data_IF_875102013275
#
_entry.id   IF_875102013275
#
_cell.length_a   1.000
_cell.length_b   1.000
_cell.length_c   1.000
_cell.angle_alpha   90.00
_cell.angle_beta   90.00
_cell.angle_gamma   90.00
#
_symmetry.space_group_name_H-M   'P 1'
#
loop_
_entity.id
_entity.type
_entity.pdbx_description
1 polymer ?
#
# COMPACT_ATOMS: atom_id res chain seq x y z
N UNK A 1 -12.64 -14.86 46.86
CA UNK A 1 -12.08 -14.58 48.40
C UNK A 1 -12.84 -14.92 49.41
N UNK A 2 -12.55 -15.11 51.03
CA UNK A 2 -13.22 -15.08 52.24
C UNK A 2 -12.41 -14.39 52.96
N UNK A 3 -13.17 -13.58 53.71
CA UNK A 3 -12.63 -12.58 54.85
C UNK A 3 -13.39 -13.46 55.93
N UNK A 4 -12.40 -13.63 56.94
CA UNK A 4 -12.82 -13.82 58.34
C UNK A 4 -13.04 -13.12 59.23
N UNK A 5 -13.98 -13.28 59.74
CA UNK A 5 -14.81 -12.39 61.08
C UNK A 5 -14.90 -12.61 62.09
N UNK A 6 -14.91 -12.28 63.38
CA UNK A 6 -15.41 -12.92 64.57
C UNK A 6 -17.17 -12.79 64.83
N UNK A 7 -17.75 -13.40 65.70
CA UNK A 7 -19.04 -13.19 65.59
C UNK A 7 -19.25 -12.39 66.62
N UNK A 8 -20.24 -12.00 67.54
CA UNK A 8 -20.12 -11.20 68.71
C UNK A 8 -19.92 -12.18 70.27
N UNK A 9 -20.21 -13.85 69.74
CA UNK A 9 -19.55 -14.43 70.95
C UNK A 9 -17.95 -14.89 70.59
N UNK A 10 -16.95 -14.33 69.85
CA UNK A 10 -15.80 -14.94 69.64
C UNK A 10 -15.70 -15.64 68.32
N UNK A 11 -16.71 -16.66 68.05
CA UNK A 11 -16.75 -17.68 66.74
C UNK A 11 -15.82 -16.93 65.69
N UNK A 12 -15.16 -17.40 64.92
CA UNK A 12 -15.03 -17.33 63.57
C UNK A 12 -16.10 -17.60 62.41
N UNK A 13 -16.48 -16.67 61.56
CA UNK A 13 -17.37 -16.73 61.02
C UNK A 13 -16.44 -16.04 59.07
N UNK A 14 -17.12 -17.36 58.74
CA UNK A 14 -16.31 -16.69 56.89
C UNK A 14 -17.70 -15.89 56.35
N UNK A 15 -17.00 -14.53 55.99
CA UNK A 15 -17.81 -13.58 55.45
C UNK A 15 -17.84 -13.33 53.73
N UNK A 16 -18.06 -14.18 52.67
CA UNK A 16 -17.99 -14.49 51.52
C UNK A 16 -18.05 -12.62 51.14
N UNK A 17 -16.99 -12.13 50.77
CA UNK A 17 -16.49 -10.93 50.15
C UNK A 17 -16.71 -10.68 48.98
N UNK A 18 -16.50 -11.60 47.80
CA UNK A 18 -17.06 -11.71 46.40
C UNK A 18 -18.03 -12.68 46.28
N UNK A 19 -19.10 -12.39 45.68
CA UNK A 19 -20.01 -13.58 44.91
C UNK A 19 -19.17 -14.58 43.85
N UNK A 20 -18.97 -15.74 43.96
CA UNK A 20 -18.35 -16.83 42.91
C UNK A 20 -18.83 -16.25 41.78
N UNK A 21 -18.11 -15.61 40.48
CA UNK A 21 -18.34 -15.43 39.20
C UNK A 21 -18.55 -16.38 38.52
N UNK A 22 -20.40 -16.41 38.30
CA UNK A 22 -20.33 -17.67 37.42
C UNK A 22 -19.61 -17.87 36.27
N UNK A 23 -19.60 -18.76 35.61
CA UNK A 23 -18.44 -19.27 34.63
C UNK A 23 -19.57 -18.54 33.40
N UNK A 24 -18.80 -17.87 32.46
CA UNK A 24 -19.08 -17.19 31.44
C UNK A 24 -18.09 -18.33 30.23
N UNK A 25 -18.77 -18.93 29.13
CA UNK A 25 -18.33 -19.00 28.19
C UNK A 25 -18.95 -17.86 26.93
N UNK A 26 -17.93 -17.75 26.48
CA UNK A 26 -17.89 -16.96 25.33
C UNK A 26 -17.57 -17.62 24.24
N UNK A 27 -18.31 -17.62 23.37
CA UNK A 27 -18.11 -17.98 21.67
C UNK A 27 -17.55 -17.27 20.94
N UNK A 28 -16.64 -17.60 20.26
CA UNK A 28 -16.91 -16.51 18.70
C UNK A 28 -16.35 -17.70 17.59
N UNK A 29 -17.28 -17.59 16.70
CA UNK A 29 -17.24 -17.64 15.47
C UNK A 29 -16.49 -17.32 14.96
N UNK A 30 -15.25 -17.21 14.02
CA UNK A 30 -14.96 -16.94 13.52
C UNK A 30 -14.32 -17.66 11.61
N UNK A 31 -14.40 -16.78 10.51
CA UNK A 31 -14.82 -17.17 9.10
C UNK A 31 -14.46 -16.35 8.23
N UNK A 32 -14.07 -16.27 7.38
CA UNK A 32 -13.62 -15.68 5.93
C UNK A 32 -13.67 -16.29 4.89
N UNK A 33 -14.69 -15.96 3.94
CA UNK A 33 -14.68 -16.42 2.39
C UNK A 33 -14.49 -15.47 1.58
N UNK A 34 -13.58 -16.39 0.42
CA UNK A 34 -12.90 -15.39 -0.54
C UNK A 34 -13.25 -16.01 -1.61
N UNK A 35 -13.82 -15.39 -3.21
CA UNK A 35 -13.80 -15.52 -4.17
C UNK A 35 -12.48 -15.24 -4.70
N UNK A 36 -11.74 -15.82 -5.62
CA UNK A 36 -10.72 -15.18 -6.18
C UNK A 36 -10.69 -15.89 -7.94
N UNK A 37 -11.28 -15.10 -9.20
CA UNK A 37 -10.94 -15.54 -10.71
C UNK A 37 -10.15 -14.70 -11.36
N UNK A 38 -9.50 -15.14 -12.11
CA UNK A 38 -8.26 -14.95 -12.61
C UNK A 38 -8.27 -15.41 -14.44
N UNK A 39 -7.79 -14.82 -15.21
CA UNK A 39 -7.60 -14.79 -16.94
C UNK A 39 -6.69 -14.74 -16.94
N UNK A 40 -5.75 -15.06 -17.90
CA UNK A 40 -4.41 -14.20 -18.38
C UNK A 40 -4.17 -15.14 -19.67
N UNK A 41 -4.01 -14.22 -20.48
CA UNK A 41 -3.41 -14.64 -21.80
C UNK A 41 -1.81 -14.37 -22.24
N UNK A 42 -0.62 -14.97 -22.52
CA UNK A 42 0.64 -14.75 -22.95
C UNK A 42 0.65 -15.04 -24.18
N UNK A 43 1.56 -14.32 -24.88
CA UNK A 43 1.72 -14.83 -26.33
C UNK A 43 3.52 -13.83 -26.17
N UNK A 44 4.36 -14.83 -26.90
CA UNK A 44 5.89 -14.05 -27.37
C UNK A 44 6.30 -15.03 -28.73
N UNK A 45 6.81 -14.22 -29.55
CA UNK A 45 7.40 -14.54 -30.85
C UNK A 45 8.47 -14.26 -31.01
N UNK A 46 9.58 -14.65 -31.77
CA UNK A 46 10.63 -14.48 -32.45
C UNK A 46 10.52 -14.26 -33.76
N UNK A 47 10.30 -13.12 -34.29
CA UNK A 47 10.06 -12.63 -35.69
C UNK A 47 11.77 -12.57 -36.18
N UNK A 48 11.66 -12.91 -37.72
CA UNK A 48 13.04 -13.03 -38.45
C UNK A 48 14.39 -13.24 -37.65
N UNK A 49 14.13 -14.09 -36.59
CA UNK A 49 14.97 -14.29 -35.63
C UNK A 49 16.16 -13.22 -35.13
N UNK A 50 15.31 -12.13 -34.70
CA UNK A 50 15.64 -10.42 -34.65
C UNK A 50 14.99 -9.57 -34.06
N UNK A 51 14.03 -10.05 -33.74
CA UNK A 51 12.48 -9.35 -33.30
C UNK A 51 11.91 -9.67 -32.74
N UNK A 52 11.84 -9.60 -30.93
CA UNK A 52 10.99 -10.50 -29.69
C UNK A 52 10.11 -9.72 -29.56
N UNK A 53 8.98 -10.55 -29.72
CA UNK A 53 7.84 -9.60 -29.19
C UNK A 53 7.09 -10.47 -28.47
N UNK A 54 6.52 -9.69 -26.84
CA UNK A 54 5.71 -10.29 -25.94
C UNK A 54 4.19 -9.25 -25.67
N UNK A 55 3.43 -10.01 -25.44
CA UNK A 55 2.38 -9.73 -25.11
C UNK A 55 1.66 -10.38 -23.93
N UNK A 56 0.86 -9.84 -23.21
CA UNK A 56 0.41 -10.25 -22.06
C UNK A 56 -0.82 -9.16 -21.53
N UNK A 57 -1.75 -10.47 -21.62
CA UNK A 57 -3.25 -9.66 -20.94
C UNK A 57 -3.49 -10.13 -19.61
N UNK A 58 -4.01 -9.83 -18.54
CA UNK A 58 -4.94 -10.20 -17.34
C UNK A 58 -6.23 -9.18 -16.81
N UNK A 59 -6.50 -10.28 -16.21
CA UNK A 59 -7.87 -9.97 -15.53
C UNK A 59 -8.32 -10.77 -14.36
N UNK A 60 -8.47 -9.74 -13.03
CA UNK A 60 -8.59 -10.48 -11.72
C UNK A 60 -10.08 -10.05 -11.22
N UNK A 61 -10.69 -10.84 -10.80
CA UNK A 61 -11.55 -10.45 -9.72
C UNK A 61 -11.72 -11.15 -8.39
N UNK A 62 -11.54 -10.48 -7.49
CA UNK A 62 -11.65 -10.65 -6.12
C UNK A 62 -12.52 -10.30 -5.45
N UNK A 63 -13.19 -11.50 -4.49
CA UNK A 63 -14.35 -10.97 -3.39
C UNK A 63 -13.81 -11.41 -2.18
N UNK A 64 -13.56 -10.67 -0.92
CA UNK A 64 -13.59 -11.24 0.26
C UNK A 64 -14.45 -10.62 1.20
N UNK A 65 -15.26 -11.94 1.75
CA UNK A 65 -16.43 -11.33 3.30
C UNK A 65 -16.22 -11.89 4.32
N UNK A 66 -15.73 -11.09 5.22
CA UNK A 66 -15.61 -11.55 6.58
C UNK A 66 -16.53 -11.38 7.47
N UNK A 67 -16.83 -12.52 8.24
CA UNK A 67 -18.10 -13.07 8.87
C UNK A 67 -17.62 -12.26 10.38
N UNK A 68 -16.90 -12.20 10.70
CA UNK A 68 -16.49 -11.55 12.15
C UNK A 68 -16.13 -10.26 12.26
N UNK A 69 -17.77 -9.44 11.68
CA UNK A 69 -17.54 -7.76 11.76
C UNK A 69 -18.20 -7.30 13.16
N UNK A 70 -17.76 -6.52 13.58
CA UNK A 70 -17.94 -5.71 14.68
C UNK A 70 -19.86 -5.47 14.36
N UNK A 71 -20.74 -5.41 14.91
CA UNK A 71 -21.94 -5.56 15.25
C UNK A 71 -22.47 -3.63 14.84
N UNK A 72 -21.33 -3.14 15.76
CA UNK A 72 -21.27 -1.66 15.28
C UNK A 72 -20.59 -1.23 14.42
N UNK A 73 -19.79 -1.91 13.43
CA UNK A 73 -19.16 -1.64 12.32
C UNK A 73 -20.36 -2.14 11.05
N UNK A 74 -21.31 -1.71 10.40
CA UNK A 74 -21.57 -1.89 9.62
C UNK A 74 -21.10 -1.83 8.18
N UNK A 75 -19.75 -1.23 8.45
CA UNK A 75 -18.97 -1.03 6.71
C UNK A 75 -18.22 -2.57 6.57
N UNK A 76 -18.01 -3.23 7.79
CA UNK A 76 -17.34 -4.36 7.99
C UNK A 76 -17.99 -5.71 7.52
N UNK A 77 -19.62 -5.46 7.44
CA UNK A 77 -20.30 -6.14 7.15
C UNK A 77 -20.26 -6.58 5.45
N UNK A 78 -19.86 -5.39 4.98
CA UNK A 78 -19.59 -5.46 2.94
C UNK A 78 -18.59 -6.07 2.59
N UNK A 79 -18.88 -6.89 1.59
CA UNK A 79 -17.33 -7.68 0.68
C UNK A 79 -16.41 -6.86 0.53
N UNK A 80 -15.25 -7.21 0.80
CA UNK A 80 -14.44 -6.45 -0.14
C UNK A 80 -14.06 -6.94 -1.41
N UNK A 81 -13.88 -6.09 -2.13
CA UNK A 81 -14.35 -6.31 -4.14
C UNK A 81 -12.98 -5.85 -4.35
N UNK A 82 -12.22 -6.48 -5.60
CA UNK A 82 -11.49 -5.43 -6.50
C UNK A 82 -11.39 -6.51 -7.39
N UNK A 83 -11.58 -5.48 -8.80
CA UNK A 83 -11.32 -6.03 -10.05
C UNK A 83 -9.92 -5.52 -10.76
N UNK A 84 -9.60 -6.12 -11.52
CA UNK A 84 -8.01 -5.46 -12.41
C UNK A 84 -8.22 -6.31 -13.25
N UNK A 85 -7.54 -5.31 -14.56
CA UNK A 85 -7.11 -5.96 -15.38
C UNK A 85 -5.75 -4.95 -15.48
N UNK A 86 -5.06 -5.76 -16.43
CA UNK A 86 -3.18 -5.69 -16.64
C UNK A 86 -2.73 -6.14 -17.90
N UNK A 87 -1.78 -5.22 -18.78
CA UNK A 87 -1.14 -5.76 -20.02
C UNK A 87 0.14 -5.26 -19.79
N UNK A 88 1.06 -5.97 -20.79
CA UNK A 88 2.43 -5.56 -20.70
C UNK A 88 2.76 -6.29 -22.14
N UNK A 89 3.14 -4.87 -22.97
CA UNK A 89 3.97 -5.35 -24.07
C UNK A 89 5.32 -4.60 -24.34
N UNK A 90 6.49 -5.61 -24.61
CA UNK A 90 7.79 -6.38 -24.61
C UNK A 90 7.74 -6.65 -26.32
N UNK A 91 9.25 -5.80 -26.29
CA UNK A 91 10.08 -5.73 -27.31
C UNK A 91 11.43 -5.36 -27.54
N UNK A 92 12.18 -6.56 -28.29
CA UNK A 92 13.61 -6.46 -28.33
C UNK A 92 13.87 -6.31 -29.95
N UNK A 93 14.90 -5.98 -29.97
CA UNK A 93 15.53 -5.90 -31.09
C UNK A 93 17.52 -6.70 -31.16
N UNK A 94 17.02 -7.85 -31.84
CA UNK A 94 18.26 -8.35 -31.62
C UNK A 94 18.98 -8.55 -29.71
N UNK A 95 18.24 -8.33 -28.87
CA UNK A 95 18.33 -8.92 -27.56
C UNK A 95 19.25 -7.44 -27.20
N UNK A 96 19.32 -6.07 -28.13
CA UNK A 96 20.14 -4.54 -27.69
C UNK A 96 19.33 -3.92 -27.74
N UNK A 97 18.54 -3.98 -28.18
CA UNK A 97 17.43 -2.84 -28.11
C UNK A 97 16.01 -3.43 -26.90
N UNK A 98 15.81 -3.11 -26.06
CA UNK A 98 14.50 -3.08 -25.40
C UNK A 98 13.51 -2.44 -25.33
N UNK A 99 12.57 -2.03 -25.31
CA UNK A 99 11.40 -1.71 -24.44
C UNK A 99 10.19 -2.50 -24.24
N UNK A 100 9.92 -1.73 -23.32
CA UNK A 100 8.31 -2.26 -22.43
C UNK A 100 7.89 -1.39 -21.81
N UNK A 101 6.54 -2.01 -22.33
CA UNK A 101 5.30 -0.99 -21.68
C UNK A 101 4.50 -1.62 -21.04
N UNK A 102 4.08 -1.33 -19.48
CA UNK A 102 2.97 -1.46 -18.52
C UNK A 102 1.73 -0.97 -18.73
N UNK A 103 0.87 -1.27 -18.55
CA UNK A 103 -0.47 -0.81 -17.33
C UNK A 103 -1.26 -1.66 -16.98
N UNK A 104 -1.79 -0.92 -16.15
CA UNK A 104 -3.30 -1.59 -14.78
C UNK A 104 -3.82 -0.53 -14.38
N UNK A 105 -4.88 -0.96 -14.84
CA UNK A 105 -6.60 -0.62 -14.59
C UNK A 105 -7.10 -1.15 -13.36
N UNK A 106 -7.03 -0.51 -12.03
CA UNK A 106 -7.50 -1.41 -11.16
C UNK A 106 -8.49 -0.23 -10.55
N UNK A 107 -10.04 -0.98 -9.98
CA UNK A 107 -11.23 -0.85 -9.42
C UNK A 107 -10.58 -0.85 -7.90
N UNK A 108 -11.34 0.06 -7.51
CA UNK A 108 -11.34 0.61 -5.96
C UNK A 108 -12.21 0.93 -4.93
N UNK A 109 -13.18 -0.03 -4.18
CA UNK A 109 -14.50 0.36 -3.71
C UNK A 109 -14.10 1.51 -2.72
N UNK A 110 -12.85 2.01 -2.59
CA UNK A 110 -13.10 2.96 -1.23
C UNK A 110 -13.36 4.01 -1.80
N UNK A 111 -13.35 4.37 -2.96
CA UNK A 111 -13.70 5.44 -3.92
C UNK A 111 -15.03 5.75 -4.39
N UNK A 112 -15.76 7.06 -4.29
CA UNK A 112 -17.17 6.87 -4.87
C UNK A 112 -17.73 7.06 -6.31
N UNK A 113 -18.88 6.72 -6.18
CA UNK A 113 -19.20 6.31 -8.09
C UNK A 113 -18.52 7.20 -8.87
N UNK A 114 -18.15 6.47 -10.23
CA UNK A 114 -17.18 7.52 -10.94
C UNK A 114 -16.24 7.70 -11.25
N UNK A 115 -14.86 7.20 -10.08
CA UNK A 115 -13.47 7.42 -9.61
C UNK A 115 -12.96 6.53 -8.86
N UNK A 116 -13.66 4.95 -9.10
CA UNK A 116 -13.35 4.25 -8.50
C UNK A 116 -12.07 3.20 -9.25
N UNK A 117 -11.95 3.62 -10.41
CA UNK A 117 -10.94 2.95 -11.45
C UNK A 117 -9.65 4.15 -11.63
N UNK A 118 -8.27 3.33 -11.25
CA UNK A 118 -7.27 4.04 -11.80
C UNK A 118 -6.35 3.42 -12.74
N UNK A 119 -5.93 4.28 -13.76
CA UNK A 119 -4.81 3.74 -14.57
C UNK A 119 -3.65 4.29 -14.63
N UNK A 120 -2.74 3.41 -14.30
CA UNK A 120 -1.51 3.19 -13.90
C UNK A 120 -0.23 2.68 -15.30
N UNK A 121 0.40 3.82 -15.83
CA UNK A 121 0.93 2.80 -16.56
C UNK A 121 2.61 3.14 -16.56
N UNK A 122 3.23 2.06 -17.40
CA UNK A 122 5.10 2.20 -16.83
C UNK A 122 5.81 2.04 -18.25
N UNK A 123 6.37 2.33 -18.33
CA UNK A 123 7.17 2.63 -19.42
C UNK A 123 8.98 1.91 -18.71
N UNK A 124 9.90 1.22 -19.81
CA UNK A 124 11.07 1.23 -19.75
C UNK A 124 11.51 0.59 -21.30
N UNK A 125 13.42 1.23 -21.10
CA UNK A 125 13.89 1.00 -22.14
C UNK A 125 15.17 0.77 -21.72
N UNK A 126 15.62 -0.19 -22.42
CA UNK A 126 17.40 -0.61 -22.17
C UNK A 126 18.20 -0.69 -23.35
N UNK A 127 19.49 -0.31 -23.28
CA UNK A 127 20.33 -0.44 -24.74
C UNK A 127 21.21 -1.55 -24.13
N UNK A 128 21.72 -2.45 -24.41
CA UNK A 128 23.01 -3.40 -24.21
C UNK A 128 24.16 -2.24 -25.24
N UNK A 129 24.53 -1.71 -24.64
CA UNK A 129 25.65 -0.93 -25.47
C UNK A 129 26.87 -1.72 -25.98
N UNK A 130 27.53 -2.58 -25.03
CA UNK A 130 28.50 -3.34 -25.23
C UNK A 130 27.94 -4.77 -26.29
N UNK A 131 27.03 -4.53 -26.81
CA UNK A 131 26.69 -5.75 -27.85
C UNK A 131 26.83 -4.75 -29.39
N UNK A 132 27.20 -3.59 -29.30
CA UNK A 132 27.64 -2.64 -30.35
C UNK A 132 28.98 -2.83 -30.96
N UNK A 133 29.22 -2.77 -32.54
CA UNK A 133 30.18 -4.06 -32.94
C UNK A 133 31.33 -2.72 -32.44
N UNK A 134 31.04 -1.57 -32.74
CA UNK A 134 32.05 -0.31 -32.42
C UNK A 134 32.83 -0.71 -30.74
N UNK A 135 32.32 -1.07 -29.65
CA UNK A 135 32.29 -1.04 -28.33
C UNK A 135 32.97 -2.65 -28.10
N UNK A 136 32.65 -3.54 -28.73
CA UNK A 136 33.49 -4.89 -29.05
C UNK A 136 35.12 -4.75 -29.20
N UNK A 137 35.02 -4.22 -30.52
CA UNK A 137 36.45 -3.51 -31.03
C UNK A 137 37.42 -2.98 -30.05
N UNK A 138 36.79 -1.64 -29.26
CA UNK A 138 37.44 -1.19 -28.53
C UNK A 138 37.57 -1.66 -26.74
N UNK A 139 36.94 -1.89 -26.59
CA UNK A 139 36.83 -2.07 -25.32
C UNK A 139 36.58 -4.33 -25.10
N UNK A 140 37.62 -4.86 -25.33
CA UNK A 140 37.03 -6.11 -25.40
C UNK A 140 36.93 -7.03 -24.09
N UNK A 141 37.50 -6.03 -23.34
CA UNK A 141 37.09 -6.43 -21.12
C UNK A 141 36.16 -6.29 -21.16
N UNK A 142 35.08 -5.51 -21.68
CA UNK A 142 33.90 -5.02 -21.36
C UNK A 142 33.20 -6.46 -21.81
N UNK A 143 32.42 -6.66 -20.63
CA UNK A 143 31.35 -8.00 -21.22
C UNK A 143 30.10 -7.41 -21.04
N UNK A 144 30.01 -6.82 -20.31
CA UNK A 144 28.06 -6.65 -20.42
C UNK A 144 28.50 -4.73 -20.31
N UNK A 145 27.92 -3.93 -20.65
CA UNK A 145 27.20 -2.55 -20.36
C UNK A 145 25.70 -2.29 -20.70
N UNK A 146 25.09 -2.50 -20.36
CA UNK A 146 23.59 -1.99 -20.20
C UNK A 146 22.97 -0.84 -19.58
N UNK A 147 22.68 0.16 -20.30
CA UNK A 147 21.68 1.48 -19.71
C UNK A 147 20.50 0.87 -19.89
N UNK A 148 19.64 1.72 -18.90
CA UNK A 148 18.36 1.23 -18.28
C UNK A 148 17.67 2.40 -18.00
N UNK A 149 16.86 2.86 -18.60
CA UNK A 149 15.50 3.36 -18.11
C UNK A 149 14.26 3.21 -17.96
N UNK A 150 13.55 3.52 -17.31
CA UNK A 150 11.92 3.63 -16.57
C UNK A 150 11.41 4.39 -16.09
N UNK A 151 10.28 4.62 -16.35
CA UNK A 151 9.23 5.27 -15.93
C UNK A 151 7.72 4.79 -15.04
N UNK A 152 7.17 5.08 -14.41
CA UNK A 152 6.16 4.49 -13.81
C UNK A 152 5.27 4.93 -12.91
N UNK A 153 3.80 4.57 -13.01
CA UNK A 153 2.67 5.36 -11.82
C UNK A 153 2.21 4.11 -11.16
N UNK A 154 2.29 4.46 -10.14
CA UNK A 154 1.70 3.07 -8.86
C UNK A 154 0.76 3.91 -8.13
N UNK A 155 -0.85 3.44 -8.26
CA UNK A 155 -1.58 3.58 -7.20
C UNK A 155 -1.74 3.16 -6.19
N UNK A 156 -1.72 4.20 -4.80
CA UNK A 156 -2.62 3.25 -3.52
C UNK A 156 -4.18 3.81 -3.14
N UNK A 157 -4.57 2.48 -3.07
CA UNK A 157 -6.52 3.14 -2.43
C UNK A 157 -6.23 2.49 -0.67
N UNK A 158 -5.52 2.93 0.08
CA UNK A 158 -5.43 2.30 1.54
C UNK A 158 -5.25 3.58 2.11
N UNK A 159 -6.48 4.12 2.10
CA UNK A 159 -6.78 5.65 2.92
C UNK A 159 -6.85 5.27 4.29
N UNK A 160 -5.55 5.01 5.06
CA UNK A 160 -5.39 5.05 6.61
C UNK A 160 -5.45 6.42 7.35
N UNK A 161 -6.15 6.63 8.27
CA UNK A 161 -6.44 7.75 8.85
C UNK A 161 -5.52 8.13 9.75
N UNK A 162 -4.85 6.98 10.41
CA UNK A 162 -3.48 7.43 11.49
C UNK A 162 -2.43 6.29 11.08
N UNK A 163 -1.47 6.58 11.34
CA UNK A 163 0.03 5.74 11.12
C UNK A 163 0.35 4.42 12.43
N UNK A 164 -0.77 4.96 13.59
CA UNK A 164 -1.25 3.90 14.68
C UNK A 164 -2.85 3.15 14.37
N UNK A 165 -3.46 3.59 13.32
CA UNK A 165 -4.63 2.97 13.09
C UNK A 165 -4.08 1.64 11.67
N UNK A 166 -3.80 0.59 11.98
CA UNK A 166 -3.71 -0.49 10.70
C UNK A 166 -5.14 -1.07 9.82
N UNK A 167 -6.13 -0.10 10.20
CA UNK A 167 -7.12 -0.43 9.72
C UNK A 167 -7.26 0.66 8.92
N UNK A 168 -7.49 0.61 7.72
CA UNK A 168 -7.57 1.84 6.14
C UNK A 168 -9.07 1.84 6.69
N UNK A 169 -9.47 3.11 6.67
CA UNK A 169 -10.87 3.26 6.35
C UNK A 169 -11.30 3.26 5.12
N UNK A 170 -12.60 2.22 5.51
CA UNK A 170 -13.63 1.81 3.91
C UNK A 170 -14.48 2.97 3.75
N UNK A 171 -15.03 3.30 2.53
CA UNK A 171 -15.85 4.00 2.14
C UNK A 171 -15.84 5.76 2.90
N UNK A 172 -14.98 5.92 2.74
CA UNK A 172 -14.65 7.48 3.76
C UNK A 172 -15.31 8.44 2.97
N UNK A 173 -15.48 8.58 1.73
CA UNK A 173 -16.86 9.63 1.05
C UNK A 173 -18.41 9.43 1.30
N UNK A 174 -18.41 8.34 2.37
CA UNK A 174 -19.73 8.40 3.57
C UNK A 174 -19.75 8.99 4.85
N UNK A 175 -20.26 10.22 5.20
CA UNK A 175 -20.67 10.57 6.61
C UNK A 175 -21.08 9.11 7.43
N UNK A 176 -20.83 9.59 8.40
CA UNK A 176 -21.18 8.50 9.78
C UNK A 176 -21.55 9.19 10.69
N UNK A 177 -22.93 9.01 11.53
CA UNK A 177 -23.19 9.55 12.37
C UNK A 177 -23.95 8.51 13.55
N UNK A 178 -23.14 9.04 14.94
CA UNK A 178 -23.42 8.05 16.07
C UNK A 178 -24.62 8.62 16.85
N UNK A 179 -25.99 7.77 17.18
CA UNK A 179 -27.16 8.06 18.25
C UNK A 179 -26.21 7.79 19.36
N UNK A 180 -25.52 7.40 20.02
CA UNK A 180 -24.68 7.15 20.78
C UNK A 180 -24.09 8.81 22.22
N UNK A 181 -23.15 8.51 20.98
CA UNK A 181 -22.22 10.02 21.24
C UNK A 181 -22.71 11.39 21.31
N UNK A 182 -24.27 11.94 20.57
CA UNK A 182 -24.64 13.43 20.31
C UNK A 182 -24.91 13.53 21.67
N UNK A 183 -24.54 13.31 23.30
CA UNK A 183 -24.94 13.76 23.90
C UNK A 183 -26.54 13.67 24.30
N UNK A 184 -27.33 14.10 25.55
CA UNK A 184 -28.63 14.35 25.67
C UNK A 184 -28.72 15.41 26.00
N UNK A 185 -30.08 15.97 26.16
CA UNK A 185 -30.65 17.06 26.63
C UNK A 185 -32.04 16.82 27.33
N UNK A 186 -32.72 17.31 28.36
CA UNK A 186 -33.35 16.66 29.05
C UNK A 186 -34.06 18.10 29.43
N UNK A 187 -35.11 18.35 28.86
CA UNK A 187 -36.69 18.96 29.01
C UNK A 187 -37.38 18.70 30.18
N UNK A 188 -38.29 19.87 30.19
CA UNK A 188 -39.66 19.51 31.30
C UNK A 188 -39.04 20.36 32.21
N UNK A 189 -39.96 21.09 33.06
CA UNK A 189 -39.77 21.88 34.55
C UNK A 189 -39.19 20.98 35.29
N UNK A 190 -38.75 20.35 35.54
CA UNK A 190 -38.05 18.82 36.41
C UNK A 190 -36.56 17.44 35.83
N UNK A 191 -36.36 18.62 34.52
CA UNK A 191 -35.76 17.52 33.79
C UNK A 191 -35.75 15.83 33.57
N UNK A 192 -36.97 15.77 33.52
CA UNK A 192 -37.63 14.19 33.38
C UNK A 192 -37.77 13.45 31.71
N UNK A 193 -37.85 14.58 31.02
CA UNK A 193 -37.44 13.83 29.59
C UNK A 193 -36.11 14.14 28.67
N UNK A 194 -35.59 13.20 28.82
CA UNK A 194 -34.46 13.06 28.49
C UNK A 194 -34.23 12.53 26.84
N UNK A 195 -33.55 13.47 25.58
CA UNK A 195 -33.87 13.22 24.31
C UNK A 195 -32.46 13.14 24.32
N UNK A 196 -32.22 12.06 23.34
CA UNK A 196 -30.98 11.66 22.95
C UNK A 196 -30.38 12.30 21.53
N UNK A 197 -29.51 12.88 22.19
CA UNK A 197 -28.86 13.55 20.69
C UNK A 197 -28.25 12.81 19.60
N UNK A 198 -27.86 13.67 18.27
CA UNK A 198 -26.89 12.98 17.26
C UNK A 198 -25.85 13.35 16.89
N UNK A 199 -24.51 13.22 16.22
CA UNK A 199 -23.38 13.68 16.39
C UNK A 199 -22.76 13.20 15.35
N UNK A 200 -22.17 13.96 14.05
CA UNK A 200 -21.82 13.69 12.98
C UNK A 200 -20.16 13.12 13.94
N UNK A 201 -20.34 11.31 13.36
CA UNK A 201 -19.25 10.69 14.03
C UNK A 201 -17.29 10.91 13.15
N UNK A 202 -18.34 10.64 11.71
CA UNK A 202 -16.86 11.52 10.77
C UNK A 202 -17.59 11.58 9.73
N UNK A 203 -16.66 12.89 9.03
CA UNK A 203 -17.56 13.72 8.04
C UNK A 203 -17.04 12.91 6.74
N UNK A 204 -17.54 12.09 5.62
CA UNK A 204 -17.16 11.72 4.66
C UNK A 204 -16.50 13.17 3.60
N UNK A 205 -15.75 12.54 3.09
CA UNK A 205 -15.40 13.47 1.67
C UNK A 205 -15.44 12.69 0.08
N UNK A 206 -16.40 13.41 -0.63
CA UNK A 206 -16.64 12.74 -1.90
C UNK A 206 -15.34 13.14 -2.84
N UNK A 207 -14.62 13.83 -2.88
CA UNK A 207 -13.64 14.11 -3.60
C UNK A 207 -12.69 13.61 -3.76
N UNK A 208 -12.34 12.50 -2.60
CA UNK A 208 -10.85 11.65 -2.83
C UNK A 208 -10.44 10.77 -4.50
N UNK A 209 -9.35 10.58 -4.20
CA UNK A 209 -8.53 10.41 -5.18
C UNK A 209 -7.51 9.11 -4.99
N UNK A 210 -7.45 8.39 -5.92
CA UNK A 210 -5.58 7.75 -5.61
C UNK A 210 -5.13 8.49 -5.23
N UNK A 211 -4.05 7.93 -4.48
CA UNK A 211 -2.64 8.74 -4.08
C UNK A 211 -1.75 7.73 -5.34
N UNK A 212 -1.18 8.77 -5.85
CA UNK A 212 -0.25 8.74 -7.03
C UNK A 212 1.35 8.75 -6.73
N UNK A 213 1.74 7.34 -6.77
CA UNK A 213 3.59 7.12 -7.01
C UNK A 213 4.06 7.50 -8.65
N UNK A 214 4.79 8.31 -9.03
CA UNK A 214 5.46 8.67 -9.91
C UNK A 214 6.80 8.14 -9.51
N UNK A 215 7.28 7.06 -10.51
CA UNK A 215 8.75 6.71 -10.37
C UNK A 215 9.41 6.58 -11.58
N UNK A 216 10.52 6.86 -11.52
CA UNK A 216 11.31 7.50 -11.93
C UNK A 216 12.96 6.84 -12.12
N UNK A 217 13.74 6.05 -12.40
CA UNK A 217 14.96 5.53 -12.28
C UNK A 217 15.87 5.35 -13.97
N UNK A 218 16.94 5.32 -13.67
CA UNK A 218 18.09 5.97 -14.81
C UNK A 218 19.39 4.40 -13.92
N UNK A 219 19.34 3.24 -14.71
CA UNK A 219 20.23 2.60 -14.34
C UNK A 219 21.39 2.12 -15.17
N UNK A 220 22.75 1.43 -14.59
CA UNK A 220 23.51 0.83 -15.26
C UNK A 220 23.68 -0.64 -15.04
N UNK A 221 24.13 -1.12 -15.76
CA UNK A 221 24.09 -2.85 -15.46
C UNK A 221 25.86 -3.00 -16.14
N UNK A 222 26.69 -3.47 -15.38
CA UNK A 222 28.18 -3.89 -15.91
C UNK A 222 28.91 -4.95 -15.18
N UNK A 223 29.38 -5.61 -16.41
CA UNK A 223 30.53 -6.62 -16.02
C UNK A 223 31.65 -6.31 -16.81
N UNK A 224 32.47 -6.96 -16.12
CA UNK A 224 34.26 -6.51 -16.91
C UNK A 224 34.87 -7.62 -16.40
N UNK A 225 35.94 -7.76 -17.31
CA UNK A 225 37.01 -8.96 -17.19
C UNK A 225 36.38 -10.55 -17.05
N UNK A 226 36.03 -10.95 -17.85
CA UNK A 226 35.03 -12.28 -17.85
C UNK A 226 34.21 -12.37 -17.01
N UNK A 227 33.58 -11.56 -16.63
CA UNK A 227 32.48 -11.43 -15.34
C UNK A 227 33.23 -11.51 -13.62
N UNK A 228 34.79 -11.36 -13.51
CA UNK A 228 35.25 -10.78 -12.43
C UNK A 228 34.86 -9.78 -12.11
N UNK A 229 34.36 -8.53 -12.38
CA UNK A 229 33.38 -7.74 -11.34
C UNK A 229 32.19 -7.20 -12.73
N UNK A 230 31.24 -7.48 -11.24
CA UNK A 230 29.53 -7.18 -11.76
C UNK A 230 29.19 -6.41 -10.85
N UNK A 231 28.39 -5.33 -11.37
CA UNK A 231 27.55 -4.51 -10.63
C UNK A 231 26.57 -3.91 -11.24
N UNK A 232 25.61 -3.38 -10.57
CA UNK A 232 24.59 -2.04 -10.93
C UNK A 232 24.57 -1.32 -10.29
N UNK A 233 24.11 -0.09 -11.01
CA UNK A 233 23.96 1.53 -9.89
C UNK A 233 22.60 2.02 -10.97
N UNK A 234 21.93 2.74 -9.37
CA UNK A 234 20.57 2.64 -10.07
C UNK A 234 20.35 4.51 -9.52
N UNK A 235 19.67 5.50 -10.38
CA UNK A 235 19.37 6.64 -9.46
C UNK A 235 18.03 6.78 -9.80
N UNK A 236 17.25 6.52 -8.62
CA UNK A 236 15.66 6.76 -8.57
C UNK A 236 15.32 8.27 -8.24
N UNK A 237 13.96 8.62 -8.83
CA UNK A 237 13.52 9.62 -7.80
C UNK A 237 11.54 9.22 -8.22
N UNK A 238 11.28 9.44 -6.54
CA UNK A 238 9.80 8.49 -6.15
C UNK A 238 9.25 10.22 -5.96
N UNK A 239 8.19 10.70 -6.68
CA UNK A 239 7.35 11.41 -6.51
C UNK A 239 5.79 10.86 -6.28
N UNK A 240 5.48 11.56 -4.96
CA UNK A 240 4.36 10.80 -4.37
C UNK A 240 3.19 11.53 -4.13
N UNK A 241 2.25 12.23 -4.88
CA UNK A 241 1.21 13.48 -5.29
C UNK A 241 -0.11 12.61 -4.71
N UNK A 242 -0.94 13.70 -4.08
CA UNK A 242 -2.39 13.27 -3.66
C UNK A 242 -2.12 12.28 -2.28
N UNK A 243 -1.48 12.48 -1.37
CA UNK A 243 -1.41 11.83 -0.41
C UNK A 243 -2.58 12.19 0.52
N UNK A 244 -3.07 10.83 1.20
CA UNK A 244 -4.65 10.93 1.79
C UNK A 244 -4.05 11.24 3.21
N UNK A 245 -4.69 12.26 3.86
CA UNK A 245 -4.44 12.82 5.35
C UNK A 245 -5.16 13.72 5.70
N UNK A 246 -5.36 13.93 7.09
CA UNK A 246 -6.25 14.61 7.56
C UNK A 246 -5.96 16.28 7.09
N UNK A 247 -6.92 17.22 6.97
CA UNK A 247 -6.44 18.62 6.96
C UNK A 247 -6.41 19.06 8.19
N UNK A 248 -6.01 19.96 8.51
CA UNK A 248 -5.34 20.43 9.67
C UNK A 248 -5.81 22.14 9.52
N UNK A 249 -5.87 22.73 8.73
CA UNK A 249 -6.60 23.95 8.41
C UNK A 249 -8.10 24.12 8.19
N UNK A 250 -8.42 23.92 9.44
CA UNK A 250 -10.04 24.16 9.39
C UNK A 250 -10.50 25.12 10.73
N UNK A 251 -11.26 26.20 10.54
CA UNK A 251 -11.52 27.01 11.28
C UNK A 251 -12.42 26.62 12.33
N UNK A 252 -12.13 26.60 13.66
CA UNK A 252 -12.94 26.48 15.05
C UNK A 252 -14.53 26.29 14.59
N UNK A 253 -14.81 27.90 14.42
CA UNK A 253 -15.80 28.19 14.30
C UNK A 253 -16.71 27.51 13.58
N UNK A 254 -16.57 26.18 12.40
CA UNK A 254 -16.81 25.17 11.86
C UNK A 254 -17.81 24.79 12.62
N UNK A 255 -17.78 24.33 14.13
CA UNK A 255 -18.12 22.89 14.77
C UNK A 255 -17.47 21.60 14.78
N UNK A 256 -16.76 21.52 13.67
CA UNK A 256 -16.23 20.29 13.26
C UNK A 256 -14.25 20.69 13.63
N UNK A 257 -14.18 20.69 13.93
CA UNK A 257 -12.68 21.02 15.18
C UNK A 257 -12.26 19.34 14.81
N UNK A 258 -13.06 18.43 15.95
CA UNK A 258 -13.30 16.93 16.48
C UNK A 258 -13.19 16.29 15.27
N UNK A 259 -13.39 16.87 14.01
CA UNK A 259 -13.69 15.85 12.48
C UNK A 259 -13.49 16.53 11.27
N UNK A 260 -12.13 16.54 11.53
CA UNK A 260 -11.60 17.03 10.00
C UNK A 260 -11.77 16.25 8.82
N UNK A 261 -12.13 17.32 7.76
CA UNK A 261 -12.36 15.99 7.07
C UNK A 261 -10.61 15.40 5.86
N UNK A 262 -11.38 14.09 5.56
CA UNK A 262 -9.80 13.67 5.10
C UNK A 262 -9.52 14.73 3.71
N UNK A 263 -8.71 14.76 2.85
CA UNK A 263 -8.19 15.14 1.75
C UNK A 263 -6.66 14.57 1.07
N UNK A 264 -6.86 14.32 -0.18
CA UNK A 264 -5.64 14.08 -1.04
C UNK A 264 -4.88 15.39 -1.00
N UNK A 265 -4.03 15.58 -0.42
CA UNK A 265 -2.99 16.91 -0.21
C UNK A 265 -1.75 16.84 -0.44
N UNK A 266 -1.38 15.81 0.27
CA UNK A 266 0.24 15.83 1.09
C UNK A 266 0.81 15.52 -0.62
N UNK A 267 2.18 15.46 -0.25
CA UNK A 267 2.96 15.52 -1.86
C UNK A 267 4.64 15.55 -0.85
N UNK A 268 4.93 14.46 -1.35
CA UNK A 268 6.29 14.06 -1.14
C UNK A 268 6.93 13.62 -2.16
N UNK A 269 8.70 13.54 -2.24
CA UNK A 269 9.41 13.45 -3.03
C UNK A 269 10.68 12.72 -2.46
N UNK A 270 11.33 11.63 -2.93
CA UNK A 270 12.56 11.06 -2.55
C UNK A 270 13.18 10.61 -3.70
N UNK A 271 14.75 11.06 -3.32
CA UNK A 271 15.58 10.96 -4.63
C UNK A 271 16.62 10.11 -3.59
N UNK A 272 17.42 9.33 -4.81
CA UNK A 272 18.50 8.25 -3.97
C UNK A 272 19.23 7.58 -4.98
N UNK A 273 19.98 7.05 -4.69
CA UNK A 273 21.41 6.15 -5.41
C UNK A 273 21.24 4.99 -4.37
N UNK A 274 21.02 3.36 -5.59
CA UNK A 274 21.46 2.58 -4.88
C UNK A 274 22.19 1.67 -6.06
N UNK A 275 22.98 0.77 -5.41
CA UNK A 275 23.90 -0.01 -6.06
C UNK A 275 24.50 -0.83 -5.77
N UNK A 276 24.79 -2.52 -6.54
CA UNK A 276 25.36 -3.41 -6.13
C UNK A 276 26.99 -3.92 -6.76
N UNK A 277 28.02 -4.31 -5.96
CA UNK A 277 29.34 -4.41 -6.87
C UNK A 277 29.22 -5.94 -5.98
N UNK A 278 30.08 -7.08 -7.13
CA UNK A 278 30.72 -7.61 -6.84
C UNK A 278 31.79 -8.24 -7.44
N UNK A 279 32.71 -8.81 -7.15
CA UNK A 279 33.80 -9.29 -7.48
C UNK A 279 34.13 -11.10 -7.25
N UNK A 280 34.38 -11.46 -8.44
CA UNK A 280 34.73 -13.00 -7.70
C UNK A 280 35.64 -13.16 -8.58
N UNK A 281 36.98 -14.42 -7.79
CA UNK A 281 37.95 -14.78 -8.54
C UNK A 281 38.22 -16.12 -8.35
N UNK A 282 38.52 -16.98 -9.11
CA UNK A 282 39.22 -18.61 -8.64
C UNK A 282 40.33 -18.61 -8.54
N UNK A 283 40.67 -18.88 -7.62
CA UNK A 283 41.99 -19.49 -7.00
C UNK A 283 42.74 -20.69 -7.02
N UNK A 284 42.86 -21.60 -8.06
CA UNK A 284 43.39 -22.78 -8.13
C UNK A 284 41.36 -23.24 -7.67
N UNK A 285 41.50 -24.29 -6.60
CA UNK A 285 40.32 -24.55 -6.64
C UNK A 285 38.96 -24.34 -5.35
N UNK A 286 39.49 -22.61 -5.40
CA UNK A 286 39.38 -22.39 -4.02
C UNK A 286 38.83 -20.82 -4.74
N UNK A 287 36.86 -20.45 -4.92
CA UNK A 287 36.71 -19.41 -5.53
C UNK A 287 35.97 -18.25 -4.47
N UNK A 288 36.60 -17.65 -4.24
CA UNK A 288 36.76 -15.97 -3.43
C UNK A 288 35.36 -15.03 -4.45
N UNK A 289 34.27 -14.73 -3.69
CA UNK A 289 33.41 -13.83 -3.94
C UNK A 289 33.21 -12.70 -3.06
N UNK A 290 33.07 -11.72 -3.39
CA UNK A 290 32.90 -10.54 -2.41
C UNK A 290 31.75 -9.41 -2.98
N UNK A 291 31.00 -9.21 -1.85
CA UNK A 291 29.75 -8.24 -2.32
C UNK A 291 29.68 -7.18 -1.95
N UNK A 292 29.50 -6.06 -2.03
CA UNK A 292 29.04 -5.05 -1.61
C UNK A 292 27.79 -4.32 -2.19
N UNK A 293 26.67 -3.97 -1.36
CA UNK A 293 25.80 -3.30 -1.53
C UNK A 293 25.70 -1.51 -1.24
N UNK A 294 25.02 -0.82 -1.54
CA UNK A 294 24.57 0.98 -1.21
C UNK A 294 23.46 1.17 -1.36
N UNK A 295 22.52 2.42 -0.12
CA UNK A 295 21.78 3.05 -0.79
C UNK A 295 21.94 3.59 -0.24
N UNK A 296 21.61 5.06 -1.06
CA UNK A 296 21.38 6.51 -0.13
C UNK A 296 20.39 7.04 -0.42
N UNK A 297 19.76 7.49 0.15
CA UNK A 297 18.17 8.05 0.22
C UNK A 297 17.74 9.88 0.92
N UNK A 298 17.61 10.40 -0.20
CA UNK A 298 17.04 11.83 0.77
C UNK A 298 15.02 11.90 0.33
N UNK A 299 14.47 12.54 1.49
CA UNK A 299 12.76 12.43 1.53
C UNK A 299 12.76 14.18 1.81
N UNK A 300 11.80 14.44 0.97
CA UNK A 300 11.63 15.87 1.30
C UNK A 300 9.78 15.64 1.04
N UNK A 301 9.10 16.23 2.16
CA UNK A 301 8.14 16.93 1.94
C UNK A 301 7.59 17.93 1.73
N UNK A 302 6.47 17.77 0.44
CA UNK A 302 6.98 18.72 -0.65
C UNK A 302 5.36 19.94 0.24
N UNK A 303 4.54 19.49 0.72
CA UNK A 303 3.06 19.57 0.95
C UNK A 303 2.73 18.86 2.16
N UNK A 304 1.97 19.60 3.12
CA UNK A 304 1.48 18.86 4.37
C UNK A 304 -0.01 19.36 5.07
N UNK A 305 -0.70 20.18 3.79
CA UNK A 305 -1.51 21.33 4.41
C UNK A 305 -1.54 21.70 5.65
N UNK A 306 -0.67 22.53 5.60
CA UNK A 306 0.20 23.87 6.34
C UNK A 306 -0.56 25.13 6.19
#
# INVERSE_FOLDING_TARGET
>A
SAEYSRDANGNLVLKRVQNAAAMSQTKKVEGDKRYYLQASLDYSRLFAQKHRVGVFAMVYQQETTDVNFDESDLMGSIPHRNLAYSGRFTYAFQDKYMAEFNWGYTGSENFEHGKQFGFFPAVSAGWVVSEESFVKKAMPWLDLFKIRASYGEVGNDQLRTSLTDDKARRFPYISLVSTDDGGSYTFGEFGTNKVQGYRIKTLGTSNLTWEVAKKYDIGVDFSIFNGKVTGTVDYFVDKRDDIFMQRNQMPLTTGLADQTPMANVGKMKSVGWDGNIAFTQQIGQVSLQLRGNFTYQKTDILDMDE
#
